data_IF_292559479471
#
_entry.id   IF_292559479471
#
_cell.length_a   1.000
_cell.length_b   1.000
_cell.length_c   1.000
_cell.angle_alpha   90.00
_cell.angle_beta   90.00
_cell.angle_gamma   90.00
#
_symmetry.space_group_name_H-M   'P 1'
#
loop_
_entity.id
_entity.type
_entity.pdbx_description
1 polymer ?
#
# COMPACT_ATOMS: atom_id res chain seq x y z
N UNK A 1 -4.63 2.05 -14.33
CA UNK A 1 -6.28 2.08 -14.03
C UNK A 1 -6.74 2.75 -12.54
N UNK A 2 -6.14 2.31 -11.48
CA UNK A 2 -6.30 3.14 -10.14
C UNK A 2 -5.90 4.48 -9.97
N UNK A 3 -4.16 4.73 -10.19
CA UNK A 3 -3.83 5.71 -10.18
C UNK A 3 -4.26 7.02 -10.71
N UNK A 4 -4.66 6.75 -12.14
CA UNK A 4 -5.37 7.47 -13.20
C UNK A 4 -7.13 8.37 -12.80
N UNK A 5 -7.26 7.19 -11.95
CA UNK A 5 -8.63 7.45 -11.46
C UNK A 5 -8.67 8.17 -9.82
N UNK A 6 -7.28 8.60 -9.77
CA UNK A 6 -7.15 9.49 -8.50
C UNK A 6 -7.03 8.89 -7.23
N UNK A 7 -6.85 7.11 -7.03
CA UNK A 7 -6.80 6.45 -5.93
C UNK A 7 -5.72 6.66 -5.59
N UNK A 8 -5.48 6.88 -4.41
CA UNK A 8 -4.23 6.49 -2.96
C UNK A 8 -3.86 4.91 -3.34
N UNK A 9 -2.35 4.71 -3.37
CA UNK A 9 -2.51 3.24 -3.21
C UNK A 9 -0.97 3.18 -3.08
N UNK A 10 -1.05 2.18 -1.77
CA UNK A 10 0.38 1.77 -0.87
C UNK A 10 0.41 0.11 -1.13
N UNK A 11 1.65 -0.18 -0.72
CA UNK A 11 2.05 -0.97 -0.77
C UNK A 11 2.15 -1.93 0.24
N UNK A 12 2.38 -3.06 0.60
CA UNK A 12 3.17 -3.97 2.38
C UNK A 12 4.54 -3.77 1.81
N UNK A 13 5.13 -3.22 2.94
CA UNK A 13 6.87 -3.39 2.81
C UNK A 13 7.56 -4.75 2.51
N UNK A 14 8.39 -4.68 2.20
CA UNK A 14 9.51 -6.08 2.18
C UNK A 14 9.31 -7.02 3.62
N UNK A 15 9.41 -5.76 4.63
CA UNK A 15 10.06 -7.35 6.31
C UNK A 15 8.61 -7.20 6.23
N UNK A 16 7.45 -6.90 6.38
CA UNK A 16 6.19 -7.43 6.94
C UNK A 16 5.92 -8.69 5.94
N UNK A 17 6.15 -8.60 4.73
CA UNK A 17 5.68 -9.81 3.52
C UNK A 17 6.53 -10.69 3.89
N UNK A 18 5.64 -12.38 4.11
CA UNK A 18 6.05 -13.64 4.21
C UNK A 18 6.42 -13.83 2.63
N UNK A 19 5.95 -13.45 1.52
CA UNK A 19 6.41 -13.69 -0.04
C UNK A 19 6.32 -12.02 -0.67
N UNK A 20 7.44 -11.44 -0.93
CA UNK A 20 7.77 -10.25 -1.25
C UNK A 20 7.55 -9.82 -3.12
N UNK A 21 6.69 -10.55 -3.22
CA UNK A 21 6.14 -10.84 -4.78
C UNK A 21 5.31 -9.52 -5.70
N UNK A 22 3.82 -9.61 -4.94
CA UNK A 22 3.08 -8.66 -5.57
C UNK A 22 3.62 -7.12 -5.31
N UNK A 23 3.43 -6.81 -3.84
CA UNK A 23 3.87 -5.26 -3.10
C UNK A 23 5.04 -5.26 -4.00
N UNK A 24 6.51 -6.23 -4.27
CA UNK A 24 7.32 -5.83 -4.73
C UNK A 24 7.69 -5.01 -6.62
N UNK A 25 6.57 -6.09 -7.10
CA UNK A 25 5.64 -5.42 -8.58
C UNK A 25 5.16 -3.92 -8.81
N UNK A 26 4.65 -3.32 -7.48
CA UNK A 26 3.65 -2.37 -7.06
C UNK A 26 4.95 -1.19 -7.09
N UNK A 27 6.23 -1.67 -6.55
CA UNK A 27 6.74 -0.48 -5.98
C UNK A 27 8.14 -0.69 -7.06
N UNK A 28 8.27 -1.54 -7.80
CA UNK A 28 9.09 -1.40 -9.04
C UNK A 28 8.42 -0.24 -10.09
N UNK A 29 6.88 -0.35 -10.06
CA UNK A 29 5.81 0.14 -11.41
C UNK A 29 6.15 1.90 -10.70
N UNK A 30 6.52 1.82 -9.16
CA UNK A 30 6.86 3.35 -8.85
C UNK A 30 5.18 3.82 -8.84
N UNK A 31 4.46 2.89 -8.18
CA UNK A 31 2.93 3.56 -8.36
C UNK A 31 2.41 3.59 -6.87
N UNK A 32 2.86 3.04 -5.78
CA UNK A 32 2.78 3.39 -4.19
C UNK A 32 2.93 4.72 -3.93
N UNK A 33 2.09 5.33 -2.99
CA UNK A 33 2.61 6.28 -2.55
C UNK A 33 3.22 6.37 -1.10
N UNK A 34 3.05 4.88 -0.42
CA UNK A 34 3.67 4.99 1.01
C UNK A 34 3.47 3.11 0.81
N UNK A 35 4.98 2.59 1.59
CA UNK A 35 5.10 1.11 1.79
C UNK A 35 4.75 0.67 3.18
N UNK A 36 3.99 0.19 4.00
CA UNK A 36 3.84 0.21 4.94
C UNK A 36 3.79 -1.54 5.43
N UNK A 37 4.58 -1.41 6.50
CA UNK A 37 4.47 -2.74 7.74
C UNK A 37 2.43 -3.29 7.65
N UNK A 38 2.70 -4.79 7.87
CA UNK A 38 1.35 -5.10 7.65
C UNK A 38 0.66 -4.72 8.80
N UNK A 39 0.82 -4.48 9.80
CA UNK A 39 0.50 -4.12 11.12
C UNK A 39 -0.58 -2.38 11.35
N UNK A 40 0.24 -2.14 10.10
CA UNK A 40 -0.27 -0.36 10.02
C UNK A 40 -1.15 -0.54 8.77
N UNK A 41 -1.18 -1.67 8.04
CA UNK A 41 -2.40 -1.51 6.94
C UNK A 41 -3.76 -1.03 7.45
N UNK A 42 -4.25 -1.86 8.22
CA UNK A 42 -5.74 -1.82 9.08
C UNK A 42 -6.13 -0.35 9.63
N UNK A 43 -4.96 0.57 10.24
CA UNK A 43 -4.75 2.15 11.11
C UNK A 43 -4.53 2.81 9.72
N UNK A 44 -4.09 2.63 8.54
CA UNK A 44 -3.88 3.44 7.35
C UNK A 44 -5.59 3.85 6.39
N UNK A 45 -6.33 1.90 6.63
CA UNK A 45 -7.72 1.97 5.75
C UNK A 45 -8.42 2.82 6.55
N UNK A 46 -9.04 3.09 8.14
CA UNK A 46 -9.49 3.70 8.57
C UNK A 46 -9.07 5.31 8.53
N UNK A 47 -8.06 5.77 8.51
CA UNK A 47 -7.55 7.30 8.24
C UNK A 47 -7.95 7.15 6.54
N UNK A 48 -7.88 6.60 5.98
CA UNK A 48 -7.88 7.01 4.07
C UNK A 48 -9.75 7.41 4.23
N UNK A 49 -10.58 6.45 4.64
CA UNK A 49 -11.54 6.39 4.99
C UNK A 49 -12.54 7.44 5.65
N UNK A 50 -11.87 8.57 6.72
CA UNK A 50 -12.33 8.64 7.65
C UNK A 50 -12.73 8.72 8.94
N UNK A 51 -12.42 7.61 9.37
CA UNK A 51 -12.87 6.91 10.60
C UNK A 51 -12.22 6.47 11.37
N UNK A 52 -11.19 7.01 11.49
CA UNK A 52 -9.86 7.23 12.03
C UNK A 52 -9.83 8.62 12.86
#
# INVERSE_FOLDING_TARGET
MLKQAGATIWAQDEESCVVYGMPQAVAKAGISTEDLPLERIAERMLVEVGLA
#
